data_IF_640199609168
#
_entry.id   IF_640199609168
#
_cell.length_a   1.000
_cell.length_b   1.000
_cell.length_c   1.000
_cell.angle_alpha   90.00
_cell.angle_beta   90.00
_cell.angle_gamma   90.00
#
_symmetry.space_group_name_H-M   'P 1'
#
loop_
_entity.id
_entity.type
_entity.pdbx_description
1 polymer ?
#
# COMPACT_ATOMS: atom_id res chain seq x y z
N UNK A 1 57.27 3.84 64.08
CA UNK A 1 56.49 4.58 63.22
C UNK A 1 56.16 4.02 62.32
N UNK A 2 54.62 3.43 62.59
CA UNK A 2 53.84 2.75 61.55
C UNK A 2 53.47 3.45 60.51
N UNK A 3 53.99 3.25 58.82
CA UNK A 3 53.06 4.01 57.88
C UNK A 3 51.96 3.10 57.81
N UNK A 4 50.66 4.00 57.72
CA UNK A 4 49.34 3.66 57.35
C UNK A 4 49.18 3.62 56.04
N UNK A 5 48.59 2.45 55.20
CA UNK A 5 48.31 2.27 53.62
C UNK A 5 47.10 2.49 53.89
N UNK A 6 46.21 3.08 53.20
CA UNK A 6 44.82 3.64 52.29
C UNK A 6 44.88 2.62 51.35
N UNK A 7 43.48 1.64 51.51
CA UNK A 7 43.48 1.00 51.12
C UNK A 7 42.11 1.56 50.10
N UNK A 8 42.57 1.76 48.20
CA UNK A 8 41.86 2.75 47.13
C UNK A 8 40.68 1.68 46.79
N UNK A 9 39.51 1.87 47.69
CA UNK A 9 38.02 1.17 47.13
C UNK A 9 38.17 2.02 45.82
N UNK A 10 37.96 1.03 44.35
CA UNK A 10 37.82 1.24 43.13
C UNK A 10 36.38 1.14 42.95
N UNK A 11 35.29 2.23 43.23
CA UNK A 11 33.74 2.13 42.92
C UNK A 11 33.51 2.17 41.69
N UNK A 12 33.42 0.90 40.97
CA UNK A 12 32.76 0.79 39.45
C UNK A 12 31.62 0.35 39.42
N UNK A 13 30.79 1.60 39.33
CA UNK A 13 29.75 1.78 38.86
C UNK A 13 29.32 1.45 37.77
N UNK A 14 28.81 0.02 37.81
CA UNK A 14 28.00 -0.34 36.21
C UNK A 14 26.50 0.16 35.88
N UNK A 15 26.50 1.50 35.15
CA UNK A 15 25.44 2.16 34.53
C UNK A 15 25.12 0.90 33.27
N UNK A 16 23.77 0.16 33.73
CA UNK A 16 22.86 -0.36 32.72
C UNK A 16 22.41 0.18 31.82
N UNK A 17 22.36 0.68 30.81
CA UNK A 17 21.81 0.74 29.83
C UNK A 17 20.69 -0.34 29.48
N UNK A 18 19.62 0.19 29.93
CA UNK A 18 18.69 -0.19 29.59
C UNK A 18 17.95 0.40 27.79
N UNK A 19 18.09 -0.35 27.35
CA UNK A 19 17.46 -0.11 25.73
C UNK A 19 15.95 -0.48 26.12
N UNK A 20 15.35 0.40 26.06
CA UNK A 20 14.10 0.93 26.17
C UNK A 20 13.62 0.30 24.80
N UNK A 21 13.45 -0.66 24.27
CA UNK A 21 12.95 -1.28 22.75
C UNK A 21 11.25 -0.41 23.00
N UNK A 22 11.15 0.53 21.83
CA UNK A 22 10.09 1.23 21.28
C UNK A 22 9.26 0.33 20.91
N UNK A 23 8.41 -0.47 21.58
CA UNK A 23 7.47 -1.17 21.16
C UNK A 23 6.21 -0.18 21.02
N UNK A 24 6.24 0.19 19.42
CA UNK A 24 4.66 0.97 19.48
C UNK A 24 3.57 0.33 19.79
N UNK A 25 3.12 0.78 21.21
CA UNK A 25 1.95 0.08 21.82
C UNK A 25 0.93 0.24 20.95
N UNK A 26 0.10 -0.43 19.97
CA UNK A 26 -1.22 -0.59 19.41
C UNK A 26 -2.43 0.38 20.44
N UNK A 27 -2.38 1.68 20.30
CA UNK A 27 -3.28 1.95 21.23
C UNK A 27 -4.74 0.79 21.86
N UNK A 28 -4.37 0.79 23.03
CA UNK A 28 -5.94 -0.09 23.84
C UNK A 28 -7.17 -0.79 22.99
N UNK A 29 -7.21 0.23 21.97
CA UNK A 29 -9.11 0.55 21.55
C UNK A 29 -9.00 0.99 19.77
N UNK A 30 -8.43 -0.03 19.24
CA UNK A 30 -8.23 -0.06 17.96
C UNK A 30 -9.53 0.04 17.27
N UNK A 31 -9.85 0.18 16.07
CA UNK A 31 -11.33 -0.08 15.30
C UNK A 31 -11.65 -1.57 15.66
N UNK A 32 -10.42 -2.14 15.11
CA UNK A 32 -10.59 -3.41 14.56
C UNK A 32 -10.30 -4.21 15.51
N UNK A 33 -10.17 -3.95 16.86
CA UNK A 33 -10.77 -4.83 18.01
C UNK A 33 -11.71 -4.57 18.74
N UNK A 34 -13.07 -4.24 18.16
CA UNK A 34 -14.19 -4.19 18.42
C UNK A 34 -15.12 -4.55 17.56
N UNK A 35 -15.86 -5.11 18.08
CA UNK A 35 -16.81 -6.24 16.93
C UNK A 35 -17.71 -5.21 16.02
N UNK A 36 -17.82 -5.66 14.59
CA UNK A 36 -18.11 -4.70 13.78
C UNK A 36 -19.57 -4.21 13.82
N UNK A 37 -20.28 -4.37 14.82
CA UNK A 37 -21.26 -3.83 15.14
C UNK A 37 -21.43 -2.58 15.52
N UNK A 38 -20.22 -2.27 16.33
CA UNK A 38 -20.33 -1.34 17.48
C UNK A 38 -19.19 0.01 16.60
N UNK A 39 -18.67 -0.42 15.37
CA UNK A 39 -17.90 0.39 14.53
C UNK A 39 -18.91 1.99 14.27
N UNK A 40 -18.61 2.81 14.19
CA UNK A 40 -18.75 4.33 14.10
C UNK A 40 -18.39 4.46 12.44
N UNK A 41 -19.01 5.50 11.94
CA UNK A 41 -18.40 5.89 10.72
C UNK A 41 -16.95 6.61 10.47
N UNK A 42 -16.45 7.58 11.61
CA UNK A 42 -15.29 7.03 11.84
C UNK A 42 -14.02 6.10 12.67
N UNK A 43 -14.84 4.95 12.96
CA UNK A 43 -13.99 3.62 12.95
C UNK A 43 -13.76 3.10 11.75
N UNK A 44 -15.13 3.20 10.72
CA UNK A 44 -14.98 2.95 9.01
C UNK A 44 -13.89 3.39 8.22
N UNK A 45 -13.80 4.65 8.41
CA UNK A 45 -13.06 5.57 7.75
C UNK A 45 -11.59 5.73 8.22
N UNK A 46 -11.31 5.18 9.42
CA UNK A 46 -9.87 4.94 10.09
C UNK A 46 -9.37 3.33 9.94
N UNK A 47 -10.53 2.36 9.18
CA UNK A 47 -10.11 1.08 9.00
C UNK A 47 -9.56 1.56 7.52
N UNK A 48 -10.37 1.75 6.76
CA UNK A 48 -10.08 1.87 5.33
C UNK A 48 -8.69 3.43 4.51
N UNK A 49 -8.35 3.79 5.62
CA UNK A 49 -7.18 4.94 5.57
C UNK A 49 -6.30 4.62 6.02
N UNK A 50 -6.18 4.46 7.22
CA UNK A 50 -5.23 4.39 8.41
C UNK A 50 -5.00 2.97 8.51
N UNK A 51 -4.65 2.57 8.88
CA UNK A 51 -4.62 0.90 9.37
C UNK A 51 -3.83 -0.14 9.23
N UNK A 52 -3.37 -1.48 9.30
CA UNK A 52 -2.55 -2.35 9.40
C UNK A 52 -2.88 -2.55 7.52
N UNK A 53 -3.84 -2.69 6.96
CA UNK A 53 -4.71 -3.12 5.87
C UNK A 53 -4.84 -2.43 5.03
N UNK A 54 -4.34 -0.92 5.26
CA UNK A 54 -4.53 0.33 4.29
C UNK A 54 -3.66 1.28 5.23
N UNK A 55 -1.98 1.16 4.73
CA UNK A 55 -1.37 2.02 5.41
C UNK A 55 -1.10 3.18 4.77
N UNK A 56 -1.61 4.79 5.46
CA UNK A 56 -1.77 5.79 4.83
C UNK A 56 -0.33 6.49 4.50
N UNK A 57 1.14 5.96 4.69
CA UNK A 57 2.11 6.28 4.29
C UNK A 57 2.67 4.97 3.05
N UNK A 58 3.36 5.67 2.43
CA UNK A 58 3.81 4.87 1.45
C UNK A 58 4.48 5.69 0.47
N UNK A 59 5.63 5.27 -0.50
CA UNK A 59 5.94 6.57 -1.32
C UNK A 59 5.12 5.74 -2.68
N UNK A 60 5.10 7.10 -3.52
CA UNK A 60 4.56 7.59 -4.74
C UNK A 60 5.20 8.16 -5.56
N UNK A 61 5.45 7.88 -6.77
CA UNK A 61 6.32 8.28 -7.60
C UNK A 61 5.51 7.78 -9.13
N UNK A 62 5.20 9.54 -9.59
CA UNK A 62 4.01 9.34 -10.78
C UNK A 62 5.26 10.27 -11.88
N UNK A 63 5.35 10.29 -12.91
CA UNK A 63 6.40 10.65 -14.05
C UNK A 63 5.25 10.42 -15.21
N UNK A 64 5.39 11.71 -15.86
CA UNK A 64 4.77 12.24 -16.78
C UNK A 64 5.81 12.52 -18.23
N UNK A 65 5.79 11.94 -19.01
CA UNK A 65 7.21 11.82 -20.37
C UNK A 65 5.84 12.24 -21.36
N UNK A 66 6.74 13.62 -22.35
CA UNK A 66 6.00 14.20 -23.29
C UNK A 66 7.25 14.22 -24.35
N UNK A 67 7.10 13.57 -25.38
CA UNK A 67 7.85 13.21 -26.43
C UNK A 67 7.34 14.40 -27.86
N UNK A 68 8.05 14.85 -27.66
CA UNK A 68 7.98 15.67 -28.55
C UNK A 68 9.14 15.39 -30.29
N UNK A 69 7.97 15.30 -31.03
CA UNK A 69 9.02 15.00 -32.60
C UNK A 69 8.11 16.16 -33.27
N UNK A 70 9.76 16.78 -33.77
CA UNK A 70 9.57 17.49 -34.70
C UNK A 70 8.81 17.38 -36.30
N UNK A 71 8.42 18.41 -37.06
CA UNK A 71 8.10 17.92 -38.09
C UNK A 71 8.75 17.07 -39.29
N UNK A 72 9.84 16.34 -38.60
CA UNK A 72 10.81 15.52 -39.77
C UNK A 72 10.76 13.98 -38.59
N UNK A 73 9.69 14.09 -37.87
CA UNK A 73 10.12 12.72 -36.84
C UNK A 73 11.34 12.42 -36.22
N UNK A 74 11.93 13.23 -36.12
CA UNK A 74 13.41 13.20 -35.55
C UNK A 74 13.08 13.77 -33.42
N UNK A 75 13.19 12.43 -32.52
CA UNK A 75 13.08 12.94 -31.31
C UNK A 75 13.99 13.72 -30.67
N UNK A 76 13.51 14.82 -30.39
CA UNK A 76 14.54 16.24 -30.32
C UNK A 76 14.93 16.06 -28.58
N UNK A 77 13.75 15.56 -27.92
CA UNK A 77 14.03 15.60 -25.85
C UNK A 77 12.95 14.42 -25.80
N UNK A 78 13.86 13.63 -24.94
CA UNK A 78 12.73 12.63 -23.83
C UNK A 78 13.29 13.12 -22.45
N UNK A 79 12.24 14.50 -22.37
CA UNK A 79 12.21 14.69 -20.36
C UNK A 79 11.52 14.62 -19.61
N UNK A 80 11.81 13.80 -18.92
CA UNK A 80 11.03 13.57 -17.72
C UNK A 80 10.52 14.48 -16.59
N UNK A 81 9.68 14.54 -16.64
CA UNK A 81 9.25 15.82 -15.90
C UNK A 81 8.71 14.83 -14.39
N UNK A 82 9.18 15.19 -13.73
CA UNK A 82 9.07 14.23 -11.82
C UNK A 82 8.63 15.31 -11.17
N UNK A 83 7.06 15.04 -10.91
CA UNK A 83 6.63 16.02 -10.11
C UNK A 83 7.29 16.79 -8.75
N UNK A 84 8.31 16.43 -8.60
CA UNK A 84 9.21 17.17 -7.72
C UNK A 84 10.07 17.85 -7.98
N UNK A 85 9.84 18.28 -9.57
CA UNK A 85 11.83 18.94 -9.96
C UNK A 85 10.92 20.13 -10.85
N UNK A 86 10.93 21.39 -10.25
CA UNK A 86 10.13 22.77 -10.66
C UNK A 86 12.16 23.66 -11.41
N UNK A 87 12.97 22.48 -11.99
CA UNK A 87 13.68 22.70 -13.16
C UNK A 87 13.37 23.31 -14.33
N UNK A 88 13.84 24.73 -14.33
CA UNK A 88 13.54 25.46 -15.81
C UNK A 88 14.54 25.34 -16.64
N UNK A 89 13.99 24.39 -17.87
CA UNK A 89 14.88 24.38 -19.15
C UNK A 89 14.48 25.74 -19.74
N UNK A 90 15.31 25.94 -20.43
CA UNK A 90 15.59 27.28 -21.30
C UNK A 90 14.95 26.76 -22.23
N UNK A 91 13.96 27.58 -22.79
CA UNK A 91 13.13 27.60 -24.12
C UNK A 91 11.57 26.76 -24.22
N UNK A 92 11.43 25.81 -22.80
CA UNK A 92 9.74 25.20 -22.38
C UNK A 92 9.92 25.68 -21.54
N UNK A 93 8.54 26.25 -21.43
CA UNK A 93 7.78 26.36 -20.07
C UNK A 93 6.66 25.44 -20.24
N UNK A 94 6.73 24.41 -19.67
CA UNK A 94 5.95 23.68 -18.72
C UNK A 94 6.01 24.06 -17.51
N UNK A 95 4.80 25.09 -16.71
CA UNK A 95 4.41 25.28 -15.89
C UNK A 95 2.90 24.53 -15.41
N UNK A 96 3.11 23.05 -15.36
CA UNK A 96 2.04 22.21 -14.58
C UNK A 96 2.71 21.36 -13.75
N UNK A 97 2.80 21.88 -12.78
CA UNK A 97 3.06 20.76 -11.49
C UNK A 97 1.56 19.73 -11.35
N UNK A 98 1.47 18.84 -11.74
CA UNK A 98 0.91 17.80 -12.08
C UNK A 98 0.77 17.32 -10.50
N UNK A 99 -0.43 17.85 -9.54
CA UNK A 99 -0.38 17.18 -8.24
C UNK A 99 -0.11 15.68 -8.32
N UNK A 100 0.40 15.22 -7.47
CA UNK A 100 0.89 13.30 -6.90
C UNK A 100 -1.25 12.91 -7.13
N UNK A 101 -1.04 11.82 -8.02
CA UNK A 101 -2.12 10.77 -8.20
C UNK A 101 -2.64 10.37 -6.36
N UNK A 102 -4.43 10.85 -5.99
CA UNK A 102 -4.47 9.93 -4.72
C UNK A 102 -4.42 8.35 -5.20
N UNK A 103 -4.10 7.78 -4.27
CA UNK A 103 -3.84 5.94 -4.49
C UNK A 103 -4.27 5.76 -2.93
N UNK A 104 -5.45 4.76 -2.95
CA UNK A 104 -5.76 3.99 -1.42
C UNK A 104 -5.22 2.72 -2.29
N UNK A 105 -4.37 2.44 -1.45
CA UNK A 105 -4.46 0.46 -1.33
C UNK A 105 -4.43 0.01 -0.19
N UNK A 106 -5.39 -1.04 -0.37
CA UNK A 106 -6.51 -1.88 0.77
C UNK A 106 -5.66 -3.06 0.59
N UNK A 107 -5.43 -4.17 1.77
CA UNK A 107 -5.22 -5.24 1.36
C UNK A 107 -7.05 -6.17 1.64
N UNK A 108 -7.64 -6.09 0.64
CA UNK A 108 -8.91 -6.41 0.02
C UNK A 108 -9.44 -8.08 0.73
N UNK A 109 -8.34 -9.04 0.26
CA UNK A 109 -8.50 -10.27 0.99
C UNK A 109 -8.98 -10.69 2.75
N UNK A 110 -8.57 -9.36 3.39
CA UNK A 110 -9.00 -9.02 4.93
C UNK A 110 -10.16 -9.35 4.93
N UNK A 111 -11.36 -9.52 5.76
CA UNK A 111 -12.50 -9.83 6.41
C UNK A 111 -12.81 -8.52 6.80
N UNK A 112 -11.58 -7.87 7.48
CA UNK A 112 -12.18 -6.53 8.59
C UNK A 112 -12.39 -4.87 7.18
N UNK A 113 -11.21 -5.44 6.01
CA UNK A 113 -11.84 -4.07 5.18
C UNK A 113 -12.69 -4.72 4.43
N UNK A 114 -13.33 -5.65 3.81
CA UNK A 114 -14.57 -6.05 3.68
C UNK A 114 -15.87 -5.47 4.34
N UNK A 115 -15.95 -5.65 5.66
CA UNK A 115 -16.84 -5.63 6.63
C UNK A 115 -17.11 -3.92 6.74
N UNK A 116 -15.89 -2.95 7.01
CA UNK A 116 -15.74 -1.12 6.47
C UNK A 116 -15.82 -0.76 5.83
N UNK A 117 -15.72 -1.58 4.19
CA UNK A 117 -16.04 -1.24 2.74
C UNK A 117 -17.68 -1.20 3.13
N UNK A 118 -18.27 -2.62 3.18
CA UNK A 118 -20.21 -2.72 3.19
C UNK A 118 -20.60 -1.82 4.22
N UNK A 119 -20.16 -1.52 5.31
CA UNK A 119 -20.62 -0.31 6.16
C UNK A 119 -20.45 1.13 5.18
N UNK A 120 -19.31 1.26 4.72
CA UNK A 120 -19.57 2.75 3.94
C UNK A 120 -20.34 2.81 3.26
N UNK A 121 -20.46 1.82 2.45
CA UNK A 121 -21.40 1.44 1.13
C UNK A 121 -23.16 1.78 1.89
N UNK A 122 -23.53 0.87 2.94
CA UNK A 122 -24.84 1.41 3.40
C UNK A 122 -24.83 2.47 4.48
N UNK A 123 -23.65 3.36 4.67
CA UNK A 123 -24.05 4.80 5.87
C UNK A 123 -24.11 5.83 4.05
N UNK A 124 -23.72 5.63 2.63
CA UNK A 124 -24.27 6.49 1.70
C UNK A 124 -25.11 6.35 0.93
N UNK A 125 -25.93 5.49 1.68
CA UNK A 125 -27.47 5.01 1.17
C UNK A 125 -27.50 4.48 0.03
N UNK A 126 -26.48 3.62 -0.52
CA UNK A 126 -26.29 2.86 -1.08
C UNK A 126 -26.80 1.70 -1.10
N UNK A 127 -27.92 1.07 -1.64
CA UNK A 127 -29.03 -0.15 -1.57
C UNK A 127 -27.52 -1.17 -1.55
N UNK A 128 -27.06 -1.42 -0.21
CA UNK A 128 -26.98 -3.24 -0.65
C UNK A 128 -27.94 -3.64 -0.81
N UNK A 129 -27.53 -4.26 -1.89
CA UNK A 129 -28.68 -5.51 -2.50
C UNK A 129 -28.52 -6.02 -1.17
N UNK A 130 -29.60 -6.12 -0.52
CA UNK A 130 -29.78 -6.91 0.52
C UNK A 130 -30.08 -8.23 0.73
N UNK A 131 -29.45 -8.88 -0.89
CA UNK A 131 -29.29 -9.98 -1.19
C UNK A 131 -28.10 -10.88 -0.88
N UNK A 132 -26.79 -10.03 -1.07
CA UNK A 132 -25.54 -10.53 -0.97
C UNK A 132 -25.04 -9.98 0.33
N UNK A 133 -24.77 -11.29 1.09
CA UNK A 133 -24.54 -11.44 2.63
C UNK A 133 -23.07 -11.26 2.01
N UNK A 134 -22.39 -9.96 2.67
CA UNK A 134 -20.98 -10.09 2.74
C UNK A 134 -19.96 -11.24 2.81
N UNK A 135 -19.55 -11.63 1.94
CA UNK A 135 -18.68 -12.77 1.99
C UNK A 135 -17.63 -12.80 2.87
N UNK A 136 -18.33 -13.28 4.15
CA UNK A 136 -17.26 -13.56 5.00
C UNK A 136 -15.81 -14.40 4.90
N UNK A 137 -16.59 -15.25 4.10
CA UNK A 137 -15.29 -16.47 3.66
C UNK A 137 -13.91 -16.01 3.46
N UNK A 138 -13.09 -17.20 3.69
CA UNK A 138 -11.50 -16.77 3.76
C UNK A 138 -11.41 -16.25 2.22
N UNK A 139 -10.80 -15.90 1.57
CA UNK A 139 -10.46 -15.64 -0.02
C UNK A 139 -9.81 -16.72 -0.67
N UNK A 140 -9.51 -17.01 -1.50
CA UNK A 140 -8.59 -18.24 -2.07
C UNK A 140 -7.15 -17.52 -2.27
N UNK A 141 -7.38 -16.51 -2.66
CA UNK A 141 -5.95 -15.82 -2.84
C UNK A 141 -6.06 -13.89 -2.24
N UNK A 142 -4.41 -14.25 -1.28
CA UNK A 142 -4.37 -12.49 -1.46
C UNK A 142 -4.88 -11.57 -2.33
N UNK A 143 -5.69 -10.67 -2.03
CA UNK A 143 -6.14 -9.43 -2.98
C UNK A 143 -5.91 -8.41 -2.43
N UNK A 144 -5.11 -7.67 -3.05
CA UNK A 144 -4.75 -5.76 -2.66
C UNK A 144 -5.71 -5.26 -3.82
N UNK A 145 -6.31 -3.94 -3.35
CA UNK A 145 -7.12 -3.26 -4.04
C UNK A 145 -6.23 -1.85 -4.29
N UNK A 146 -6.27 -1.09 -5.56
CA UNK A 146 -5.80 -0.23 -5.85
C UNK A 146 -6.91 1.15 -6.40
N UNK A 147 -7.13 1.73 -5.65
CA UNK A 147 -8.07 3.28 -5.59
C UNK A 147 -8.05 4.03 -6.07
N UNK A 148 -8.72 5.13 -6.47
CA UNK A 148 -8.17 6.39 -7.29
C UNK A 148 -8.60 6.78 -8.76
N UNK A 149 -9.22 7.30 -9.19
CA UNK A 149 -9.58 7.73 -10.89
C UNK A 149 -8.21 7.93 -11.75
N UNK A 150 -7.09 8.28 -11.21
CA UNK A 150 -6.23 8.50 -11.91
C UNK A 150 -5.24 7.44 -11.95
N UNK A 151 -4.84 6.42 -10.80
CA UNK A 151 -4.12 5.54 -10.79
C UNK A 151 -5.02 3.92 -11.61
N UNK A 152 -6.10 3.95 -11.38
CA UNK A 152 -7.46 3.18 -12.22
C UNK A 152 -6.62 3.41 -13.67
N UNK A 153 -7.45 4.53 -14.21
CA UNK A 153 -6.98 4.39 -15.89
C UNK A 153 -5.43 4.30 -16.09
N UNK A 154 -4.39 4.37 -15.27
CA UNK A 154 -2.91 4.45 -15.74
C UNK A 154 -3.15 2.83 -15.27
N UNK A 155 -3.28 1.95 -14.83
CA UNK A 155 -3.28 0.94 -14.36
C UNK A 155 -4.06 -0.62 -15.37
N UNK A 156 -4.99 0.52 -15.88
CA UNK A 156 -5.92 -0.33 -17.11
C UNK A 156 -5.60 -0.11 -18.26
N UNK A 157 -4.61 1.07 -18.76
CA UNK A 157 -4.22 1.18 -19.99
C UNK A 157 -2.73 0.19 -19.89
N UNK A 158 -1.97 -0.47 -18.71
CA UNK A 158 -0.38 -0.97 -18.76
C UNK A 158 -1.31 -2.04 -17.97
N UNK A 159 -2.13 -2.61 -18.50
CA UNK A 159 -2.82 -4.34 -18.11
C UNK A 159 -1.83 -4.84 -18.16
N UNK A 160 -1.49 -5.25 -19.70
CA UNK A 160 -0.75 -6.28 -19.48
C UNK A 160 0.67 -6.38 -19.27
N UNK A 161 1.26 -5.35 -19.19
CA UNK A 161 2.87 -5.04 -18.66
C UNK A 161 2.60 -5.63 -17.06
N UNK A 162 1.53 -5.35 -16.39
CA UNK A 162 1.11 -5.54 -14.50
C UNK A 162 1.90 -6.90 -14.28
N UNK A 163 1.74 -8.13 -14.91
CA UNK A 163 2.05 -9.63 -14.62
C UNK A 163 3.82 -9.11 -14.55
N UNK A 164 4.74 -8.35 -15.33
CA UNK A 164 5.69 -8.22 -15.05
C UNK A 164 6.42 -7.49 -13.91
N UNK A 165 5.81 -6.54 -13.41
CA UNK A 165 5.55 -5.17 -12.97
C UNK A 165 5.18 -4.71 -11.17
N UNK A 166 4.25 -5.85 -11.23
CA UNK A 166 3.28 -5.98 -9.69
C UNK A 166 3.69 -7.58 -9.04
N UNK A 167 4.21 -7.24 -8.17
CA UNK A 167 4.72 -8.17 -6.65
C UNK A 167 4.46 -8.10 -5.73
N UNK A 168 4.41 -8.57 -4.58
CA UNK A 168 4.57 -8.89 -3.41
C UNK A 168 6.31 -9.42 -3.09
N UNK A 169 6.88 -8.59 -2.22
CA UNK A 169 8.13 -8.72 -1.53
C UNK A 169 8.44 -9.36 -0.41
N UNK A 170 8.51 -10.68 0.17
CA UNK A 170 8.71 -11.12 1.18
C UNK A 170 9.10 -11.18 2.48
N UNK A 171 9.12 -11.09 3.87
CA UNK A 171 10.26 -10.47 4.17
C UNK A 171 11.63 -11.67 4.06
N UNK A 172 11.87 -12.65 3.67
CA UNK A 172 12.99 -13.32 3.30
C UNK A 172 13.34 -13.16 1.98
N UNK A 173 12.58 -11.68 1.40
CA UNK A 173 13.34 -11.71 0.02
C UNK A 173 13.30 -12.54 -1.24
N UNK A 174 12.09 -13.49 -0.65
CA UNK A 174 11.33 -13.85 -2.36
C UNK A 174 10.81 -12.77 -2.75
N UNK A 175 9.79 -13.29 -3.38
CA UNK A 175 8.35 -12.68 -4.20
C UNK A 175 7.45 -13.44 -4.23
N UNK A 176 6.22 -13.24 -4.39
CA UNK A 176 5.00 -13.57 -4.99
C UNK A 176 4.29 -12.82 -6.31
N UNK A 177 4.85 -13.18 -7.20
CA UNK A 177 4.00 -12.92 -8.69
C UNK A 177 2.54 -12.24 -8.62
N UNK A 178 1.79 -11.83 -9.47
CA UNK A 178 0.73 -11.56 -9.83
C UNK A 178 0.14 -12.76 -10.55
N UNK A 179 -0.86 -13.08 -10.04
CA UNK A 179 -1.62 -13.88 -10.83
C UNK A 179 -2.65 -13.91 -11.78
N UNK A 180 -3.45 -12.74 -11.30
CA UNK A 180 -4.35 -12.06 -12.16
C UNK A 180 -4.47 -10.45 -11.70
N UNK A 181 -4.92 -9.81 -12.68
CA UNK A 181 -5.45 -8.74 -12.50
C UNK A 181 -7.28 -7.83 -12.90
N UNK A 182 -7.83 -7.57 -12.16
CA UNK A 182 -9.54 -7.41 -12.13
C UNK A 182 -9.86 -6.07 -12.22
N UNK A 183 -10.51 -5.33 -12.85
CA UNK A 183 -10.56 -4.34 -12.84
C UNK A 183 -12.74 -4.44 -12.58
N UNK A 184 -12.95 -3.78 -11.47
CA UNK A 184 -14.06 -4.07 -11.04
C UNK A 184 -14.73 -2.53 -11.31
N UNK A 185 -15.95 -2.62 -11.70
CA UNK A 185 -16.54 -1.05 -11.52
C UNK A 185 -18.25 -1.59 -11.26
N UNK A 186 -18.63 -0.79 -10.58
CA UNK A 186 -19.76 -1.41 -9.80
C UNK A 186 -20.20 0.06 -9.82
N UNK A 187 -21.78 0.25 -9.70
CA UNK A 187 -22.59 1.25 -9.49
C UNK A 187 -21.67 2.88 -8.69
N UNK A 188 -20.82 2.44 -7.22
CA UNK A 188 -20.75 2.88 -6.43
C UNK A 188 -19.23 2.13 -6.53
N UNK A 189 -18.35 1.94 -6.87
CA UNK A 189 -17.39 1.72 -6.48
C UNK A 189 -16.10 1.48 -7.85
N UNK A 190 -15.02 2.04 -7.84
CA UNK A 190 -14.10 1.59 -9.28
C UNK A 190 -12.83 1.15 -8.35
N UNK A 191 -12.56 -0.11 -8.59
CA UNK A 191 -11.33 -0.52 -8.30
C UNK A 191 -10.59 -1.60 -9.57
N UNK A 192 -9.00 -1.55 -8.89
CA UNK A 192 -8.41 -2.75 -9.12
C UNK A 192 -8.20 -3.51 -8.34
N UNK A 193 -8.05 -4.92 -8.63
CA UNK A 193 -8.03 -5.93 -7.77
C UNK A 193 -6.69 -6.80 -8.04
N UNK A 194 -6.14 -7.10 -7.56
CA UNK A 194 -4.44 -7.46 -8.25
C UNK A 194 -4.40 -8.93 -6.67
N UNK A 195 -4.74 -9.96 -7.48
CA UNK A 195 -4.20 -11.60 -6.94
C UNK A 195 -3.17 -12.10 -6.77
N UNK A 196 -2.84 -12.73 -6.11
CA UNK A 196 -1.42 -13.61 -5.28
C UNK A 196 -1.93 -14.64 -4.51
N UNK A 197 -1.46 -15.47 -4.88
CA UNK A 197 -1.13 -17.04 -4.60
C UNK A 197 -1.25 -17.32 -2.89
N UNK A 198 -2.19 -17.35 -2.09
CA UNK A 198 -2.12 -17.73 -1.18
C UNK A 198 -1.51 -19.33 -0.52
N UNK A 199 -2.08 -20.16 -1.22
CA UNK A 199 -1.00 -20.94 -1.15
C UNK A 199 0.08 -21.52 -2.26
N UNK A 200 0.78 -21.86 -1.46
CA UNK A 200 2.04 -22.70 -2.15
C UNK A 200 2.36 -24.37 -2.20
N UNK A 201 2.14 -25.49 -2.64
CA UNK A 201 2.19 -26.86 -2.26
C UNK A 201 1.53 -26.84 -1.00
N UNK A 202 0.61 -26.64 -0.71
CA UNK A 202 -0.55 -26.75 0.66
C UNK A 202 0.13 -25.78 1.64
N UNK A 203 1.04 -24.78 1.54
CA UNK A 203 0.85 -23.90 2.61
C UNK A 203 0.93 -22.41 2.17
N UNK A 204 0.62 -21.85 3.51
CA UNK A 204 0.58 -20.67 3.49
C UNK A 204 2.02 -19.97 2.77
N UNK A 205 1.73 -18.88 1.83
CA UNK A 205 2.74 -18.25 0.99
C UNK A 205 3.23 -16.81 1.79
N UNK A 206 2.40 -16.41 3.00
CA UNK A 206 2.53 -15.23 3.62
C UNK A 206 2.44 -15.81 5.16
N UNK A 207 3.47 -16.31 5.68
CA UNK A 207 3.76 -16.16 7.44
C UNK A 207 2.68 -14.96 8.28
N UNK A 208 1.38 -15.63 8.90
CA UNK A 208 0.95 -14.11 9.95
C UNK A 208 1.60 -13.25 10.75
N UNK A 209 3.36 -14.33 11.07
CA UNK A 209 3.89 -13.50 12.12
C UNK A 209 5.07 -12.87 11.14
N UNK A 210 5.13 -12.81 10.37
CA UNK A 210 5.63 -11.97 9.57
C UNK A 210 5.61 -10.39 9.83
N UNK A 211 6.66 -9.37 9.80
CA UNK A 211 6.88 -8.13 10.12
C UNK A 211 6.69 -7.50 9.08
N UNK A 212 6.96 -8.22 7.67
CA UNK A 212 6.84 -6.89 6.43
C UNK A 212 6.53 -8.02 5.38
N UNK A 213 5.46 -6.97 4.52
CA UNK A 213 5.15 -7.73 3.23
C UNK A 213 5.20 -6.11 2.39
N UNK A 214 5.88 -6.10 1.53
CA UNK A 214 5.77 -5.09 0.83
C UNK A 214 5.42 -5.05 -0.82
N UNK A 215 3.98 -4.33 -1.31
CA UNK A 215 3.67 -4.45 -2.53
C UNK A 215 4.45 -3.49 -3.26
N UNK A 216 4.78 -3.77 -4.65
CA UNK A 216 5.18 -3.02 -5.85
C UNK A 216 4.33 -3.30 -7.11
N UNK A 217 4.21 -1.89 -7.43
CA UNK A 217 3.06 -1.73 -8.37
C UNK A 217 3.69 -0.25 -9.12
N UNK A 218 4.13 -1.14 -10.48
CA UNK A 218 4.77 -0.33 -11.48
C UNK A 218 4.17 -0.69 -12.66
N UNK A 219 3.32 0.86 -13.08
CA UNK A 219 2.70 1.13 -14.27
C UNK A 219 3.14 2.14 -15.78
N UNK A 220 3.18 1.08 -16.41
CA UNK A 220 3.73 2.50 -17.75
C UNK A 220 2.60 2.33 -18.56
N UNK A 221 1.74 3.45 -18.36
CA UNK A 221 0.99 3.46 -19.36
C UNK A 221 1.11 4.66 -21.06
N UNK A 222 1.21 3.56 -22.33
CA UNK A 222 1.20 4.57 -23.33
C UNK A 222 -0.04 4.85 -24.11
N UNK A 223 -0.06 6.22 -24.14
CA UNK A 223 -1.14 6.73 -24.73
C UNK A 223 -0.70 6.81 -26.25
N UNK A 224 -0.86 5.99 -27.35
CA UNK A 224 -0.14 5.97 -28.66
C UNK A 224 -0.71 7.20 -29.20
N UNK A 225 -1.93 8.11 -29.20
CA UNK A 225 -2.43 8.94 -29.41
C UNK A 225 -1.88 10.46 -29.47
N UNK A 226 -1.26 10.40 -28.24
CA UNK A 226 -0.66 11.46 -27.92
C UNK A 226 0.88 11.75 -27.80
N UNK A 227 1.58 11.15 -28.02
CA UNK A 227 3.18 10.94 -27.45
C UNK A 227 3.50 11.21 -26.22
N UNK A 228 2.02 10.74 -25.60
CA UNK A 228 2.40 10.97 -24.23
C UNK A 228 2.62 9.23 -23.56
N UNK A 229 3.81 9.33 -22.76
CA UNK A 229 4.26 8.02 -21.78
C UNK A 229 3.60 8.64 -19.94
N UNK A 230 2.90 7.98 -19.56
CA UNK A 230 2.67 8.07 -17.98
C UNK A 230 3.21 6.94 -17.24
N UNK A 231 4.20 6.78 -16.65
CA UNK A 231 4.81 5.91 -15.46
C UNK A 231 4.32 6.24 -14.44
N UNK A 232 3.18 5.45 -13.54
CA UNK A 232 3.15 5.24 -12.13
C UNK A 232 3.94 3.93 -11.26
N UNK A 233 4.52 4.74 -10.19
CA UNK A 233 5.54 3.67 -9.30
C UNK A 233 5.09 3.82 -7.97
N UNK A 234 4.55 2.85 -6.84
CA UNK A 234 4.55 2.86 -5.66
C UNK A 234 4.57 1.94 -5.22
N UNK A 235 4.64 2.08 -3.62
CA UNK A 235 5.50 0.88 -2.97
C UNK A 235 4.77 0.71 -1.53
N UNK A 236 4.26 -0.01 -1.09
CA UNK A 236 3.17 0.02 0.04
C UNK A 236 4.06 -1.04 1.49
N UNK A 237 4.16 -0.69 2.27
CA UNK A 237 4.96 -2.19 3.70
C UNK A 237 3.30 -2.23 4.39
N UNK A 238 3.25 -3.58 4.25
CA UNK A 238 2.22 -4.23 4.92
C UNK A 238 2.84 -4.82 6.30
N UNK A 239 2.53 -4.96 7.77
CA UNK A 239 2.90 -5.88 8.78
C UNK A 239 2.03 -6.86 8.93
N UNK A 240 2.20 -8.06 8.33
CA UNK A 240 1.06 -9.16 8.58
C UNK A 240 0.91 -9.44 9.89
N UNK A 241 1.53 -9.64 11.51
CA UNK A 241 1.85 -9.65 12.19
C UNK A 241 1.29 -8.16 12.97
N UNK A 242 0.34 -7.25 12.62
CA UNK A 242 0.27 -6.59 12.82
C UNK A 242 -1.59 -6.03 12.74
N UNK A 243 -2.09 -7.35 11.31
CA UNK A 243 -2.83 -7.54 10.51
C UNK A 243 -3.92 -8.06 11.14
N UNK A 244 -4.26 -8.05 12.63
CA UNK A 244 -5.01 -9.05 13.79
C UNK A 244 -6.03 -8.43 14.02
N UNK A 245 -7.23 -8.92 13.95
CA UNK A 245 -8.87 -8.18 14.20
C UNK A 245 -9.58 -9.22 15.24
N UNK A 246 -9.84 -8.41 16.64
CA UNK A 246 -9.53 -9.04 17.72
C UNK A 246 -9.11 -9.98 17.86
N UNK A 247 -7.31 -10.38 17.87
CA UNK A 247 -6.09 -10.57 18.03
C UNK A 247 -6.12 -12.36 17.36
N UNK A 248 -7.27 -12.19 16.39
CA UNK A 248 -7.02 -13.41 15.20
C UNK A 248 -5.66 -12.56 14.30
N UNK A 249 -5.35 -13.77 12.86
CA UNK A 249 -4.80 -13.40 11.93
C UNK A 249 -6.11 -13.16 10.60
N UNK A 250 -5.80 -11.95 10.01
CA UNK A 250 -6.85 -11.58 8.89
C UNK A 250 -6.19 -10.53 7.91
N UNK A 251 -5.54 -11.79 7.04
CA UNK A 251 -5.10 -11.35 6.05
C UNK A 251 -5.53 -11.89 4.47
#
# INVERSE_FOLDING_TARGET
>A
MPKRQIPFLLLITMTAVAAAGITAAVPANAPWDKAPEQWTLADVFRILQNSPWSPSKFSLEANYTQRHTDAQSKVVSDSPVSAQNTGVVPGVTFTRSHPLPQVTVLWWSSKTIRLAEAKRLEARGGAMSATAPIDTEPMTDYVLTVEGDEPLRILRDAKEDLHDTVFLELENGGTLDLTAVKFVEDSDTVRSEMHFARMLNGEPTIDPESERVIFHCRANAKKKMQNREISLSFRVEFGPRMMKARGQPDL
#
